data_IF_858790993483
#
_entry.id   IF_858790993483
#
_cell.length_a   1.000
_cell.length_b   1.000
_cell.length_c   1.000
_cell.angle_alpha   90.00
_cell.angle_beta   90.00
_cell.angle_gamma   90.00
#
_symmetry.space_group_name_H-M   'P 1'
#
loop_
_entity.id
_entity.type
_entity.pdbx_description
1 polymer ?
#
# COMPACT_ATOMS: atom_id res chain seq x y z
N UNK A 1 -6.59 -35.59 -4.68
CA UNK A 1 -6.55 -34.46 -6.05
C UNK A 1 -5.77 -33.17 -5.37
N UNK A 2 -4.48 -32.74 -6.39
CA UNK A 2 -4.37 -31.96 -6.32
C UNK A 2 -5.10 -30.86 -7.14
N UNK A 3 -5.60 -29.46 -5.93
CA UNK A 3 -6.00 -28.21 -7.10
C UNK A 3 -5.19 -27.88 -8.08
N UNK A 4 -5.37 -27.78 -9.11
CA UNK A 4 -4.47 -27.18 -9.79
C UNK A 4 -4.29 -25.52 -9.17
N UNK A 5 -3.16 -25.05 -9.22
CA UNK A 5 -2.90 -23.57 -8.46
C UNK A 5 -3.30 -22.69 -9.96
N UNK A 6 -4.29 -21.82 -9.26
CA UNK A 6 -4.96 -20.59 -10.06
C UNK A 6 -3.91 -19.92 -10.93
N UNK A 7 -4.21 -19.70 -12.32
CA UNK A 7 -2.55 -19.13 -13.34
C UNK A 7 -2.28 -17.54 -12.85
N UNK A 8 -3.43 -16.83 -12.15
CA UNK A 8 -3.48 -15.29 -11.45
C UNK A 8 -2.41 -15.62 -10.10
N UNK A 9 -2.03 -16.94 -9.31
CA UNK A 9 -1.32 -17.37 -8.49
C UNK A 9 -0.30 -16.89 -8.60
N UNK A 10 0.62 -17.93 -9.87
CA UNK A 10 1.37 -17.89 -9.99
C UNK A 10 2.14 -16.25 -10.83
N UNK A 11 1.08 -15.69 -11.10
CA UNK A 11 1.78 -14.15 -11.93
C UNK A 11 1.58 -13.27 -11.10
N UNK A 12 0.97 -13.89 -9.77
CA UNK A 12 1.23 -12.63 -8.83
C UNK A 12 2.42 -12.66 -7.91
N UNK A 13 2.78 -14.01 -7.70
CA UNK A 13 4.02 -14.69 -7.26
C UNK A 13 5.25 -13.68 -7.57
N UNK A 14 5.04 -13.69 -8.78
CA UNK A 14 6.20 -13.64 -10.30
C UNK A 14 6.51 -11.80 -9.75
N UNK A 15 5.24 -11.26 -9.60
CA UNK A 15 4.95 -9.21 -9.41
C UNK A 15 5.55 -9.11 -7.69
N UNK A 16 5.55 -10.13 -7.36
CA UNK A 16 5.32 -9.86 -5.69
C UNK A 16 7.35 -10.17 -5.52
N UNK A 17 7.69 -11.18 -6.02
CA UNK A 17 9.10 -11.46 -6.42
C UNK A 17 9.83 -10.69 -6.75
N UNK A 18 9.49 -9.55 -7.87
CA UNK A 18 10.29 -8.37 -8.54
C UNK A 18 10.40 -7.35 -8.06
N UNK A 19 9.87 -7.15 -6.68
CA UNK A 19 9.47 -6.17 -5.33
C UNK A 19 11.15 -5.61 -5.49
N UNK A 20 11.89 -6.18 -5.68
CA UNK A 20 13.60 -5.53 -5.07
C UNK A 20 14.17 -4.88 -6.56
N UNK A 21 14.04 -5.64 -7.54
CA UNK A 21 14.32 -4.79 -9.22
C UNK A 21 13.22 -4.01 -9.25
N UNK A 22 12.15 -4.13 -8.91
CA UNK A 22 11.25 -2.87 -8.88
C UNK A 22 11.68 -1.55 -8.16
N UNK A 23 12.07 -1.93 -7.09
CA UNK A 23 12.32 -0.66 -6.07
C UNK A 23 13.82 -0.24 -6.38
N UNK A 24 14.63 -0.69 -6.95
CA UNK A 24 16.17 0.01 -7.91
C UNK A 24 15.40 0.67 -9.07
N UNK A 25 14.80 0.41 -9.92
CA UNK A 25 14.68 0.83 -10.92
C UNK A 25 13.62 2.00 -11.08
N UNK A 26 12.86 2.04 -10.38
CA UNK A 26 11.65 3.36 -9.79
C UNK A 26 12.63 4.40 -9.01
N UNK A 27 13.70 3.95 -8.41
CA UNK A 27 14.40 4.83 -7.59
C UNK A 27 15.34 5.18 -8.66
N UNK A 28 16.11 4.84 -9.22
CA UNK A 28 16.59 5.27 -10.44
C UNK A 28 16.54 6.30 -11.19
N UNK A 29 14.73 5.71 -11.95
CA UNK A 29 14.08 6.72 -12.68
C UNK A 29 13.82 7.80 -11.99
N UNK A 30 13.57 7.60 -10.48
CA UNK A 30 12.91 9.08 -9.79
C UNK A 30 14.16 10.32 -9.68
N UNK A 31 15.42 9.18 -9.70
CA UNK A 31 16.65 10.36 -9.15
C UNK A 31 16.78 11.13 -10.82
N UNK A 32 16.36 10.43 -11.98
CA UNK A 32 16.59 11.44 -12.96
C UNK A 32 15.39 12.17 -13.40
N UNK A 33 14.26 12.89 -12.28
CA UNK A 33 13.68 13.70 -12.60
C UNK A 33 13.96 14.73 -12.23
N UNK A 34 12.81 16.01 -13.13
CA UNK A 34 13.27 17.50 -12.47
C UNK A 34 12.58 17.37 -10.92
N UNK A 35 13.78 17.69 -10.26
CA UNK A 35 14.02 17.69 -8.53
C UNK A 35 12.75 18.57 -8.17
N UNK A 36 12.10 18.55 -7.08
CA UNK A 36 11.65 19.81 -6.12
C UNK A 36 13.19 20.87 -5.55
N UNK A 37 12.94 22.45 -5.63
CA UNK A 37 13.64 22.98 -4.86
C UNK A 37 13.73 22.41 -3.12
N UNK A 38 14.91 22.33 -2.82
CA UNK A 38 15.43 22.31 -1.58
C UNK A 38 14.62 23.41 -0.73
N UNK A 39 14.27 23.59 0.45
CA UNK A 39 13.40 23.98 1.69
C UNK A 39 12.43 24.04 1.91
N UNK A 40 11.67 24.58 2.52
CA UNK A 40 10.57 24.74 3.29
C UNK A 40 8.96 24.41 2.81
N UNK A 41 9.32 23.98 1.26
CA UNK A 41 8.62 23.64 0.35
C UNK A 41 7.49 23.12 1.32
N UNK A 42 5.94 22.54 1.22
CA UNK A 42 5.37 21.87 0.89
C UNK A 42 5.04 20.65 -0.38
N UNK A 43 5.52 19.48 0.65
CA UNK A 43 5.37 18.09 -0.26
C UNK A 43 4.04 17.43 -0.55
N UNK A 44 2.93 17.40 -1.24
CA UNK A 44 2.27 16.84 -1.14
C UNK A 44 2.00 15.49 -1.85
N UNK A 45 1.39 14.49 -1.81
CA UNK A 45 1.56 12.84 -2.34
C UNK A 45 0.27 13.05 -2.53
N UNK A 46 -0.05 12.85 -3.85
CA UNK A 46 -2.02 12.67 -3.98
C UNK A 46 -2.42 11.72 -4.71
N UNK A 47 -2.83 10.21 -4.30
CA UNK A 47 -2.73 9.06 -4.66
C UNK A 47 -4.19 8.48 -3.79
N UNK A 48 -4.46 6.66 -4.60
CA UNK A 48 -5.63 6.24 -4.16
C UNK A 48 -5.21 4.81 -3.98
N UNK A 49 -5.57 4.13 -3.00
CA UNK A 49 -4.92 2.66 -3.23
C UNK A 49 -3.45 2.51 -3.18
N UNK A 50 -2.83 1.74 -4.09
CA UNK A 50 -1.52 1.14 -3.76
C UNK A 50 -0.46 2.40 -4.12
N UNK A 51 -0.88 3.62 -4.92
CA UNK A 51 -0.70 4.53 -5.18
C UNK A 51 -0.13 5.30 -3.92
N UNK A 52 -1.24 5.51 -2.83
CA UNK A 52 -1.22 6.49 -1.88
C UNK A 52 -0.30 5.64 -0.88
N UNK A 53 -0.70 4.60 -1.01
CA UNK A 53 0.38 3.47 0.12
C UNK A 53 1.83 3.61 -0.11
N UNK A 54 2.28 3.54 -1.40
CA UNK A 54 3.55 3.68 -1.83
C UNK A 54 4.11 5.32 -1.09
N UNK A 55 3.18 6.13 -1.62
CA UNK A 55 3.78 7.75 -0.38
C UNK A 55 3.56 7.36 0.80
N UNK A 56 2.46 7.02 1.54
CA UNK A 56 2.90 6.55 2.89
C UNK A 56 4.21 5.71 3.25
N UNK A 57 4.51 5.04 3.07
CA UNK A 57 5.67 4.49 3.48
C UNK A 57 6.86 5.21 2.76
N UNK A 58 7.18 5.46 1.86
CA UNK A 58 7.90 6.68 1.91
C UNK A 58 8.19 8.18 2.81
N UNK A 59 6.84 8.24 3.22
CA UNK A 59 6.63 9.13 3.99
C UNK A 59 7.48 9.31 5.59
N UNK A 60 7.27 7.82 6.12
CA UNK A 60 7.31 7.20 7.01
C UNK A 60 9.18 6.92 7.57
N UNK A 61 10.00 7.18 6.21
CA UNK A 61 11.11 7.37 6.02
C UNK A 61 11.73 8.91 6.10
N UNK A 62 11.26 9.55 5.23
CA UNK A 62 10.89 11.18 4.85
C UNK A 62 10.94 11.80 6.61
N UNK A 63 10.20 11.60 6.98
CA UNK A 63 9.17 12.37 8.48
C UNK A 63 10.62 12.12 9.33
N UNK A 64 11.13 10.19 9.61
CA UNK A 64 11.83 10.33 10.41
C UNK A 64 13.77 10.59 10.23
N UNK A 65 14.02 11.07 8.82
CA UNK A 65 15.04 11.11 8.34
C UNK A 65 15.92 12.83 7.71
N UNK A 66 14.41 13.20 7.13
CA UNK A 66 14.68 14.61 6.59
C UNK A 66 13.60 16.03 7.88
N UNK A 67 14.25 16.72 7.55
CA UNK A 67 13.38 17.95 7.42
C UNK A 67 12.03 18.21 7.03
N UNK A 68 11.96 17.30 6.14
CA UNK A 68 11.00 17.75 4.89
C UNK A 68 9.68 17.29 5.28
N UNK A 69 8.06 17.93 4.94
CA UNK A 69 7.29 17.42 5.69
C UNK A 69 6.32 17.09 4.33
N UNK A 70 5.98 15.63 4.25
CA UNK A 70 5.75 15.13 3.47
C UNK A 70 3.85 14.63 3.74
N UNK A 71 3.14 15.36 2.80
CA UNK A 71 1.35 15.18 3.22
C UNK A 71 0.89 14.26 1.90
N UNK A 72 0.19 13.11 2.49
CA UNK A 72 -0.47 12.19 1.35
C UNK A 72 -2.21 12.55 1.58
N UNK A 73 -2.55 12.52 0.07
CA UNK A 73 -4.10 13.21 -0.03
C UNK A 73 -4.66 12.05 -0.44
N UNK A 74 -5.58 11.84 -0.32
CA UNK A 74 -6.67 10.86 -0.90
C UNK A 74 -7.91 11.16 -0.98
N UNK A 75 -8.19 12.48 -1.67
CA UNK A 75 -9.15 13.07 -1.87
C UNK A 75 -9.00 14.00 -3.57
N UNK A 76 -9.67 14.53 -3.90
CA UNK A 76 -9.52 15.35 -4.94
C UNK A 76 -8.97 16.79 -4.92
N UNK A 77 -9.48 17.08 -3.73
CA UNK A 77 -9.12 18.46 -2.92
C UNK A 77 -7.84 18.26 -1.90
N UNK A 78 -6.81 19.59 -2.56
CA UNK A 78 -5.97 19.89 -1.70
C UNK A 78 -5.97 20.40 -0.93
N UNK A 79 -4.91 20.59 0.40
CA UNK A 79 -4.73 21.12 1.55
C UNK A 79 -4.64 22.60 0.95
N UNK A 80 -5.63 23.24 1.88
CA UNK A 80 -5.90 24.85 1.97
C UNK A 80 -4.23 25.20 2.17
N UNK A 81 -4.20 26.25 1.66
CA UNK A 81 -2.79 27.43 2.24
C UNK A 81 -2.01 26.42 1.41
N UNK A 82 -2.15 25.78 0.15
CA UNK A 82 -1.02 25.76 -0.90
C UNK A 82 -0.63 26.75 -1.60
N UNK A 83 0.45 27.07 -1.81
CA UNK A 83 0.72 28.04 -2.86
C UNK A 83 1.47 27.49 -4.31
N UNK A 84 2.34 28.34 -4.90
CA UNK A 84 3.43 28.24 -5.96
C UNK A 84 4.45 27.00 -5.84
N UNK A 85 4.48 27.78 -3.89
CA UNK A 85 5.82 27.06 -3.61
C UNK A 85 5.81 25.70 -3.31
N UNK A 86 4.69 25.52 -2.78
CA UNK A 86 4.50 23.76 -2.95
C UNK A 86 4.60 22.42 -4.14
N UNK A 87 5.54 21.87 -4.00
CA UNK A 87 5.60 20.62 -4.65
C UNK A 87 4.39 19.37 -4.62
N UNK A 88 3.49 19.18 -5.76
CA UNK A 88 2.27 18.37 -5.41
C UNK A 88 2.72 16.68 -6.49
N UNK A 89 2.93 15.79 -6.01
CA UNK A 89 3.60 14.22 -6.10
C UNK A 89 2.36 14.16 -7.34
N UNK A 90 1.68 13.49 -8.17
CA UNK A 90 0.21 12.84 -8.55
C UNK A 90 0.99 12.11 -8.72
N UNK A 91 0.03 10.45 -8.03
CA UNK A 91 0.45 9.59 -8.38
C UNK A 91 -0.21 8.51 -8.97
N UNK A 92 -0.78 7.74 -9.83
CA UNK A 92 -2.04 7.20 -10.18
C UNK A 92 -1.29 6.31 -11.53
N UNK A 93 -1.76 5.03 -11.14
CA UNK A 93 -1.26 3.94 -11.70
C UNK A 93 -1.28 3.68 -12.91
N UNK A 94 -2.82 3.14 -12.79
CA UNK A 94 -3.73 3.98 -14.21
C UNK A 94 -3.42 5.25 -14.87
N UNK A 95 -3.45 6.32 -14.38
CA UNK A 95 -3.40 7.28 -15.03
C UNK A 95 -4.68 8.18 -15.16
N UNK A 96 -6.15 7.15 -14.70
CA UNK A 96 -7.28 7.23 -15.43
C UNK A 96 -7.88 7.75 -13.62
N UNK A 97 -7.46 7.80 -12.26
CA UNK A 97 -7.86 8.03 -11.48
C UNK A 97 -8.86 9.55 -10.79
N UNK A 98 -10.02 9.85 -10.95
CA UNK A 98 -10.58 10.85 -10.85
C UNK A 98 -10.38 11.71 -10.05
N UNK A 99 -9.88 11.81 -8.79
CA UNK A 99 -9.36 12.77 -7.71
C UNK A 99 -8.14 12.97 -8.03
N UNK A 100 -7.24 12.13 -8.53
CA UNK A 100 -6.18 12.44 -9.15
C UNK A 100 -5.32 13.64 -10.14
N UNK A 101 -6.39 13.04 -11.45
CA UNK A 101 -6.99 14.49 -12.16
C UNK A 101 -7.39 15.39 -11.85
N UNK A 102 -8.55 15.32 -10.91
CA UNK A 102 -8.87 16.72 -10.42
C UNK A 102 -8.15 17.30 -9.41
N UNK A 103 -7.44 16.99 -8.45
CA UNK A 103 -5.97 17.36 -7.97
C UNK A 103 -4.94 17.82 -8.90
N UNK A 104 -4.55 17.19 -10.42
CA UNK A 104 -3.65 17.75 -10.94
C UNK A 104 -4.71 19.05 -11.65
N UNK A 105 -5.84 19.23 -11.84
CA UNK A 105 -6.05 20.72 -12.17
C UNK A 105 -6.24 21.70 -11.14
N UNK A 106 -6.53 21.18 -9.79
CA UNK A 106 -6.10 22.24 -8.79
C UNK A 106 -4.67 22.77 -9.00
N UNK A 107 -3.66 21.87 -8.53
CA UNK A 107 -2.34 22.23 -8.36
C UNK A 107 -1.91 22.85 -9.48
N UNK A 108 -2.54 22.89 -10.89
CA UNK A 108 -1.83 23.87 -11.70
C UNK A 108 -2.77 25.19 -11.76
N UNK A 109 -3.99 25.01 -11.00
CA UNK A 109 -5.00 26.78 -10.73
C UNK A 109 -3.60 27.18 -9.84
N UNK A 110 -3.45 26.41 -8.54
CA UNK A 110 -2.28 27.82 -7.62
C UNK A 110 -0.97 27.59 -8.37
N UNK A 111 -0.53 27.08 -9.08
CA UNK A 111 0.78 27.33 -10.04
C UNK A 111 1.90 26.36 -9.10
N UNK A 112 1.63 25.66 -8.45
CA UNK A 112 2.17 24.40 -7.74
C UNK A 112 3.24 23.64 -8.56
N UNK A 113 4.09 23.11 -8.21
CA UNK A 113 5.59 22.24 -9.10
C UNK A 113 4.61 21.42 -9.14
N UNK A 114 4.67 20.38 -10.22
CA UNK A 114 3.84 19.23 -10.20
C UNK A 114 5.07 17.86 -11.08
N UNK A 115 4.87 16.77 -10.03
CA UNK A 115 5.56 15.83 -10.52
C UNK A 115 4.29 14.59 -11.70
N UNK A 116 4.22 13.41 -11.82
CA UNK A 116 3.35 12.83 -12.28
C UNK A 116 4.26 11.20 -12.13
N UNK A 117 3.31 10.14 -11.72
CA UNK A 117 3.68 9.02 -11.37
C UNK A 117 2.64 8.54 -11.78
N UNK A 118 3.21 7.49 -13.36
CA UNK A 118 1.86 6.69 -13.72
C UNK A 118 2.74 5.59 -14.55
N UNK A 119 1.17 4.64 -14.96
CA UNK A 119 1.91 3.86 -16.04
C UNK A 119 1.60 4.00 -17.01
N UNK A 120 0.68 5.48 -17.72
CA UNK A 120 0.17 5.88 -18.98
C UNK A 120 -1.06 6.72 -18.20
N UNK A 121 -1.70 6.48 -19.51
CA UNK A 121 -3.44 7.08 -19.39
C UNK A 121 -3.75 8.35 -19.35
N UNK A 122 -4.69 9.15 -18.72
CA UNK A 122 -5.09 10.39 -18.67
C UNK A 122 -3.93 11.43 -18.44
N UNK A 123 -3.70 11.21 -17.19
CA UNK A 123 -2.54 12.03 -16.14
C UNK A 123 -1.35 12.16 -17.20
N UNK A 124 -0.61 10.88 -17.77
CA UNK A 124 0.37 11.43 -17.92
C UNK A 124 0.22 11.63 -19.62
N UNK A 125 -0.74 11.95 -20.12
CA UNK A 125 -1.38 12.66 -21.37
C UNK A 125 -1.54 14.48 -20.77
N UNK A 126 -1.87 14.48 -19.84
CA UNK A 126 -2.41 15.80 -19.45
C UNK A 126 -0.73 16.83 -19.25
N UNK A 127 0.02 15.35 -18.38
CA UNK A 127 1.41 16.18 -18.13
C UNK A 127 1.94 16.30 -19.12
N UNK A 128 2.21 15.53 -20.35
CA UNK A 128 2.85 15.62 -21.42
C UNK A 128 2.68 16.83 -22.39
N UNK A 129 1.52 17.19 -22.21
CA UNK A 129 1.05 18.39 -23.15
C UNK A 129 1.13 19.74 -22.49
N UNK A 130 1.72 19.82 -21.01
CA UNK A 130 1.95 20.87 -20.20
C UNK A 130 3.36 20.92 -19.79
N UNK A 131 4.25 20.06 -19.92
CA UNK A 131 5.97 19.59 -19.88
C UNK A 131 5.86 19.30 -18.53
N UNK A 132 4.99 18.95 -17.61
CA UNK A 132 4.82 18.48 -16.55
C UNK A 132 6.11 16.65 -16.43
N UNK A 133 7.01 16.76 -15.53
CA UNK A 133 7.30 15.92 -15.71
C UNK A 133 6.87 14.59 -15.16
N UNK A 134 7.03 13.64 -15.67
CA UNK A 134 6.31 12.07 -15.87
C UNK A 134 7.20 11.02 -15.80
N UNK A 135 7.25 10.25 -14.47
CA UNK A 135 7.98 9.26 -14.70
C UNK A 135 7.36 7.90 -14.69
N UNK A 136 7.47 6.96 -15.90
CA UNK A 136 6.59 6.32 -16.60
C UNK A 136 6.74 4.74 -15.67
N UNK A 137 5.88 4.28 -14.89
CA UNK A 137 6.45 2.68 -14.60
C UNK A 137 5.66 1.48 -15.53
N UNK A 138 5.97 0.32 -15.47
CA UNK A 138 5.83 -0.56 -16.51
C UNK A 138 4.63 -0.84 -16.04
N UNK A 139 3.67 -0.93 -17.47
CA UNK A 139 2.21 -1.32 -17.34
C UNK A 139 2.07 -2.57 -16.97
N UNK A 140 0.55 -2.96 -16.74
CA UNK A 140 -0.05 -4.07 -17.06
C UNK A 140 0.14 -5.45 -16.21
N UNK A 141 0.14 -4.79 -14.61
CA UNK A 141 -0.02 -5.19 -13.67
C UNK A 141 -1.07 -4.84 -13.01
N UNK A 142 -1.38 -5.55 -11.73
CA UNK A 142 -2.31 -4.90 -10.43
C UNK A 142 -2.21 -3.69 -9.50
N UNK A 143 -2.28 -2.89 -9.58
CA UNK A 143 -1.72 -1.51 -8.84
C UNK A 143 -1.01 -1.69 -7.82
N UNK A 144 -1.60 -2.60 -6.99
CA UNK A 144 -0.65 -2.74 -5.54
C UNK A 144 0.36 -3.55 -5.89
N UNK A 145 0.64 -4.44 -7.10
CA UNK A 145 1.93 -5.25 -7.73
C UNK A 145 2.90 -4.07 -8.00
N UNK A 146 2.58 -2.71 -8.34
CA UNK A 146 3.79 -1.73 -8.84
C UNK A 146 4.07 -0.83 -7.40
N UNK A 147 4.14 -1.47 -6.59
CA UNK A 147 4.37 -0.44 -4.95
C UNK A 147 6.17 -0.57 -5.53
N UNK A 148 6.69 -1.50 -5.74
CA UNK A 148 8.31 -1.35 -6.00
C UNK A 148 8.19 0.11 -6.55
N UNK A 149 8.51 -0.07 -8.00
CA UNK A 149 8.31 1.04 -8.95
C UNK A 149 8.04 2.05 -7.96
N UNK A 150 6.54 2.55 -7.63
CA UNK A 150 6.06 3.57 -7.11
C UNK A 150 7.11 3.88 -5.80
N UNK A 151 7.03 3.35 -4.60
CA UNK A 151 7.87 3.55 -3.54
C UNK A 151 9.63 4.19 -4.01
N UNK A 152 10.31 3.24 -5.28
CA UNK A 152 11.26 3.72 -5.41
C UNK A 152 11.54 4.95 -6.27
N UNK A 153 10.13 5.23 -7.05
CA UNK A 153 10.35 6.70 -8.09
C UNK A 153 10.07 7.66 -7.17
N UNK A 154 8.64 7.76 -5.94
CA UNK A 154 8.96 8.53 -4.75
C UNK A 154 10.19 8.72 -4.10
N UNK A 155 11.03 7.97 -3.54
CA UNK A 155 12.16 7.57 -3.01
C UNK A 155 13.36 8.78 -3.89
N UNK A 156 13.45 8.38 -4.77
CA UNK A 156 14.56 8.80 -5.59
C UNK A 156 14.35 10.22 -5.71
N UNK A 157 12.68 10.94 -6.38
CA UNK A 157 12.45 12.11 -6.30
C UNK A 157 12.70 12.99 -5.24
N UNK A 158 12.32 11.57 -3.72
CA UNK A 158 12.76 13.56 -2.85
C UNK A 158 14.37 12.94 -2.31
N UNK A 159 15.00 12.02 -3.43
CA UNK A 159 16.46 11.60 -2.25
C UNK A 159 17.61 13.04 -1.98
N UNK A 160 17.31 13.64 -2.84
CA UNK A 160 18.14 15.17 -2.17
C UNK A 160 17.73 16.10 -0.98
N UNK A 161 17.00 15.64 -0.45
CA UNK A 161 16.21 15.83 0.89
C UNK A 161 17.21 14.94 2.07
N UNK A 162 17.41 14.06 1.40
CA UNK A 162 18.14 13.08 2.39
C UNK A 162 19.50 13.74 2.93
N UNK A 163 20.25 13.79 3.92
CA UNK A 163 21.80 14.05 4.18
C UNK A 163 22.58 13.97 3.59
N UNK A 164 22.22 12.11 3.03
CA UNK A 164 23.04 11.42 2.27
C UNK A 164 22.25 10.62 1.20
N UNK A 165 22.52 10.23 0.22
CA UNK A 165 22.05 9.69 -1.28
C UNK A 165 21.56 8.39 -0.74
N UNK A 166 20.22 7.71 -1.14
CA UNK A 166 20.02 6.64 -1.08
C UNK A 166 20.46 5.96 -1.64
N UNK A 167 21.09 6.04 -2.88
CA UNK A 167 21.10 4.91 -3.74
C UNK A 167 21.97 3.43 -3.75
N UNK A 168 22.69 3.95 -2.44
CA UNK A 168 23.90 2.68 -2.27
C UNK A 168 22.85 1.64 -1.44
N UNK A 169 22.13 2.33 -0.35
CA UNK A 169 21.37 2.16 0.68
C UNK A 169 19.71 0.98 0.05
N UNK A 170 19.53 1.52 -1.32
CA UNK A 170 18.42 0.90 -1.68
C UNK A 170 19.42 -0.36 -2.95
N UNK A 171 20.15 -0.18 -2.98
CA UNK A 171 21.12 -1.37 -3.77
C UNK A 171 21.05 -2.30 -2.61
N UNK A 172 21.97 -2.03 -1.70
CA UNK A 172 22.00 -2.98 0.03
C UNK A 172 20.46 -3.34 -0.14
N UNK A 173 19.75 -2.88 0.45
CA UNK A 173 18.10 -3.16 0.63
C UNK A 173 17.61 -4.26 0.11
N UNK A 174 17.84 -3.70 -1.57
CA UNK A 174 17.35 -4.37 -2.53
C UNK A 174 18.13 -6.07 -2.67
N UNK A 175 19.04 -6.36 -2.60
CA UNK A 175 20.06 -7.12 -2.50
C UNK A 175 19.41 -8.32 -1.56
N UNK A 176 19.75 -7.55 0.22
CA UNK A 176 18.97 -8.44 1.13
C UNK A 176 17.24 -9.33 0.89
N UNK A 177 16.66 -8.16 0.67
CA UNK A 177 15.54 -8.69 0.04
C UNK A 177 15.06 -9.76 -0.66
N UNK A 178 16.23 -9.58 -1.80
CA UNK A 178 16.00 -10.61 -2.90
C UNK A 178 16.45 -11.87 -2.55
N UNK A 179 17.97 -11.66 -1.88
CA UNK A 179 18.15 -13.20 -1.35
C UNK A 179 17.30 -14.31 -0.52
N UNK A 180 16.19 -13.29 0.70
CA UNK A 180 15.62 -14.02 1.12
C UNK A 180 14.32 -14.45 1.00
N UNK A 181 13.89 -13.59 -0.60
CA UNK A 181 12.81 -14.04 -1.15
C UNK A 181 12.01 -15.44 -1.25
N UNK A 182 12.85 -16.37 -1.35
CA UNK A 182 13.18 -17.84 -1.71
C UNK A 182 12.94 -18.07 -0.32
N UNK A 183 13.76 -17.98 0.66
CA UNK A 183 12.71 -18.20 2.48
C UNK A 183 11.76 -17.96 2.38
N UNK A 184 11.24 -16.47 2.02
CA UNK A 184 9.96 -16.28 2.33
C UNK A 184 8.70 -16.91 1.79
N UNK A 185 8.83 -17.06 0.67
CA UNK A 185 7.89 -17.89 -0.16
C UNK A 185 8.00 -18.98 -0.19
N UNK A 186 9.05 -19.77 0.73
CA UNK A 186 8.71 -21.76 0.52
C UNK A 186 7.85 -21.83 1.50
N UNK A 187 7.31 -23.23 1.36
CA UNK A 187 6.05 -23.93 2.07
C UNK A 187 6.03 -23.75 3.57
N UNK A 188 7.25 -23.92 3.85
CA UNK A 188 7.63 -23.97 5.39
C UNK A 188 8.29 -22.40 5.69
N UNK A 189 8.39 -21.75 4.54
CA UNK A 189 8.61 -20.66 5.14
C UNK A 189 7.77 -19.55 6.39
N UNK A 190 8.54 -18.14 6.64
CA UNK A 190 7.80 -17.07 7.81
C UNK A 190 6.38 -16.62 7.19
N UNK A 191 6.76 -16.37 5.83
CA UNK A 191 4.95 -16.43 5.30
C UNK A 191 3.69 -17.75 5.43
N UNK A 192 4.50 -18.52 4.92
CA UNK A 192 3.27 -20.05 5.58
C UNK A 192 2.96 -19.99 6.77
N UNK A 193 4.12 -20.05 7.76
CA UNK A 193 3.73 -20.02 9.18
C UNK A 193 3.06 -18.98 9.38
N UNK A 194 2.96 -17.64 9.33
CA UNK A 194 2.03 -16.49 9.72
C UNK A 194 0.77 -16.83 9.00
N UNK A 195 0.56 -17.39 8.02
CA UNK A 195 -0.85 -17.70 7.61
C UNK A 195 -1.40 -18.83 7.77
N UNK A 196 -0.72 -19.82 8.40
CA UNK A 196 -1.30 -20.65 9.19
C UNK A 196 -1.69 -20.55 10.76
N UNK A 197 -0.96 -19.48 10.87
CA UNK A 197 -1.40 -19.38 12.25
C UNK A 197 -2.98 -18.48 12.49
N UNK A 198 -2.39 -17.33 11.02
CA UNK A 198 -4.21 -16.55 11.11
C UNK A 198 -5.13 -17.73 10.61
N UNK A 199 -4.79 -18.62 10.13
CA UNK A 199 -6.77 -19.66 9.54
C UNK A 199 -7.37 -18.51 9.21
N UNK A 200 -8.82 -19.44 9.29
CA UNK A 200 -9.77 -18.71 9.30
C UNK A 200 -10.39 -17.45 9.87
N UNK A 201 -9.41 -17.07 10.88
CA UNK A 201 -9.79 -15.81 11.77
C UNK A 201 -10.06 -14.54 11.12
N UNK A 202 -10.53 -13.33 11.38
CA UNK A 202 -10.18 -12.28 11.35
C UNK A 202 -8.84 -11.58 10.93
N UNK A 203 -8.43 -11.35 10.61
CA UNK A 203 -6.69 -10.33 10.81
C UNK A 203 -6.67 -9.31 11.62
N UNK A 204 -6.25 -8.87 11.97
CA UNK A 204 -6.40 -7.32 13.01
C UNK A 204 -4.39 -7.29 12.76
N UNK A 205 -4.35 -5.89 12.21
CA UNK A 205 -2.79 -5.94 12.21
C UNK A 205 -2.62 -4.43 12.75
N UNK A 206 -1.50 -4.71 13.68
CA UNK A 206 -0.88 -3.92 14.49
C UNK A 206 0.72 -2.97 14.21
N UNK A 207 0.77 -2.23 14.36
CA UNK A 207 1.92 -1.75 14.10
C UNK A 207 2.50 0.29 14.76
N UNK A 208 3.62 0.06 14.92
CA UNK A 208 3.92 1.45 15.70
C UNK A 208 3.46 2.41 14.83
N UNK A 209 3.24 3.97 14.75
CA UNK A 209 3.12 5.06 14.20
C UNK A 209 4.02 4.92 13.30
N UNK A 210 5.02 4.61 12.95
CA UNK A 210 6.19 5.02 11.63
C UNK A 210 6.05 3.86 11.02
N UNK A 211 5.17 2.56 11.20
CA UNK A 211 4.84 1.56 10.46
C UNK A 211 3.51 1.31 10.12
N UNK A 212 2.58 2.40 10.40
CA UNK A 212 1.51 2.07 10.39
C UNK A 212 0.81 2.18 8.89
N UNK A 213 1.79 2.42 7.73
CA UNK A 213 1.86 2.70 6.27
C UNK A 213 1.95 0.68 5.94
N UNK A 214 2.85 0.37 6.50
CA UNK A 214 2.61 -1.23 6.55
C UNK A 214 1.64 -2.00 7.05
N UNK A 215 1.08 -1.64 8.10
CA UNK A 215 -0.32 -2.25 8.62
C UNK A 215 -1.47 -2.38 7.65
N UNK A 216 -1.22 -0.75 6.92
CA UNK A 216 -2.65 -0.68 5.91
C UNK A 216 -2.01 -0.99 4.72
N UNK A 217 -0.89 -1.48 4.70
CA UNK A 217 -0.74 -2.54 3.41
C UNK A 217 -1.30 -3.71 3.86
N UNK A 218 -0.46 -4.15 4.33
CA UNK A 218 -1.08 -6.05 5.07
C UNK A 218 -2.75 -6.15 4.70
N UNK A 219 -3.10 -5.45 5.64
CA UNK A 219 -4.81 -4.93 5.52
C UNK A 219 -5.30 -5.21 3.82
N UNK A 220 -4.62 -4.08 3.49
CA UNK A 220 -5.24 -4.12 1.53
C UNK A 220 -5.20 -5.51 0.83
N UNK A 221 -3.30 -5.65 1.51
CA UNK A 221 -3.37 -7.10 0.33
C UNK A 221 -4.30 -8.28 0.81
N UNK A 222 -4.09 -8.55 1.90
CA UNK A 222 -5.08 -9.04 2.34
C UNK A 222 -6.59 -9.12 1.77
N UNK A 223 -7.37 -8.14 2.05
CA UNK A 223 -8.11 -8.10 1.44
C UNK A 223 -8.72 -7.98 -0.09
N UNK A 224 -7.37 -7.51 -1.22
CA UNK A 224 -7.25 -7.34 -2.43
C UNK A 224 -6.89 -9.09 -3.17
N UNK A 225 -5.78 -9.51 -2.32
CA UNK A 225 -5.20 -10.67 -2.97
C UNK A 225 -6.11 -12.31 -2.30
N UNK A 226 -6.06 -12.08 -0.82
CA UNK A 226 -6.82 -13.28 -0.22
C UNK A 226 -8.60 -12.77 -0.24
N UNK A 227 -9.22 -12.20 -0.85
CA UNK A 227 -10.60 -11.48 -0.91
C UNK A 227 -10.95 -11.91 0.74
N UNK A 228 -10.60 -11.43 1.84
CA UNK A 228 -11.05 -11.41 3.15
C UNK A 228 -10.93 -10.32 4.15
N UNK A 229 -11.88 -9.59 4.51
CA UNK A 229 -11.97 -8.43 5.21
C UNK A 229 -10.83 -8.64 6.20
N UNK A 230 -10.06 -7.64 6.35
CA UNK A 230 -9.19 -7.08 7.36
C UNK A 230 -9.30 -5.71 8.24
N UNK A 231 -8.43 -5.69 9.60
CA UNK A 231 -8.55 -4.48 9.68
C UNK A 231 -6.91 -4.05 10.31
N UNK A 232 -6.38 -2.93 10.37
CA UNK A 232 -5.46 -2.59 10.97
C UNK A 232 -5.62 -1.09 12.39
N UNK A 233 -4.34 -1.19 13.23
CA UNK A 233 -4.61 -0.02 14.25
C UNK A 233 -3.04 0.24 14.57
N UNK A 234 -2.92 1.17 15.65
CA UNK A 234 -1.68 1.76 15.46
C UNK A 234 -1.73 2.07 17.09
N UNK A 235 -0.25 1.09 17.67
CA UNK A 235 0.78 1.65 19.06
C UNK A 235 0.97 3.10 18.82
N UNK A 236 1.04 3.91 19.37
CA UNK A 236 0.28 3.29 20.65
C UNK A 236 -0.80 3.80 21.01
N UNK A 237 -1.73 4.41 19.90
CA UNK A 237 -2.99 4.73 20.03
C UNK A 237 -4.23 4.07 20.77
N UNK A 238 -3.94 2.77 19.90
CA UNK A 238 -4.46 1.61 20.66
C UNK A 238 -4.79 1.44 22.49
N UNK A 239 -3.94 2.17 23.03
CA UNK A 239 -3.91 2.21 24.54
C UNK A 239 -4.68 3.17 24.88
N UNK A 240 -5.20 3.95 24.31
CA UNK A 240 -6.69 4.53 24.71
C UNK A 240 -7.79 4.70 24.14
N UNK A 241 -7.47 3.56 23.46
CA UNK A 241 -9.45 3.32 22.94
C UNK A 241 -9.25 2.00 22.99
N UNK A 242 -8.96 1.29 21.78
CA UNK A 242 -9.20 -0.48 21.48
C UNK A 242 -9.03 -1.26 22.61
N UNK A 243 -8.20 -1.36 23.44
CA UNK A 243 -7.52 -1.80 24.60
C UNK A 243 -8.98 -2.20 25.85
N UNK A 244 -9.89 -0.67 25.90
CA UNK A 244 -10.91 -0.97 26.39
C UNK A 244 -11.85 -2.59 26.07
N UNK A 245 -12.28 -2.07 24.89
CA UNK A 245 -12.42 -3.01 23.93
C UNK A 245 -12.62 -4.63 23.80
N UNK A 246 -11.03 -4.68 24.15
CA UNK A 246 -9.99 -5.75 24.05
C UNK A 246 -10.23 -6.34 25.77
N UNK A 247 -10.34 -5.66 26.56
CA UNK A 247 -10.63 -5.86 27.85
C UNK A 247 -11.76 -6.43 28.14
N UNK A 248 -12.55 -6.24 27.77
CA UNK A 248 -14.09 -6.16 27.83
C UNK A 248 -14.71 -7.64 27.24
N UNK A 249 -14.02 -7.94 25.96
CA UNK A 249 -14.45 -8.63 24.86
C UNK A 249 -14.44 -10.16 25.54
N UNK A 250 -15.84 -10.99 25.22
CA UNK A 250 -15.82 -12.43 25.57
C UNK A 250 -14.58 -13.63 24.93
N UNK A 251 -14.07 -14.17 25.86
CA UNK A 251 -12.95 -15.24 25.36
C UNK A 251 -13.34 -16.13 23.99
N UNK A 252 -14.72 -16.20 24.01
CA UNK A 252 -14.72 -16.50 22.89
C UNK A 252 -15.38 -16.11 21.67
N UNK A 253 -15.69 -14.91 21.52
CA UNK A 253 -15.44 -13.65 20.23
C UNK A 253 -13.38 -13.72 20.14
N UNK A 254 -13.01 -13.35 20.98
CA UNK A 254 -11.52 -13.21 20.65
C UNK A 254 -10.94 -14.26 19.92
N UNK A 255 -11.58 -15.32 20.37
CA UNK A 255 -10.84 -16.52 19.64
C UNK A 255 -11.02 -17.07 17.74
N UNK A 256 -11.91 -15.36 17.49
CA UNK A 256 -12.13 -15.57 15.75
C UNK A 256 -11.12 -14.64 15.46
N UNK A 257 -10.30 -14.17 15.83
CA UNK A 257 -9.14 -12.68 16.15
C UNK A 257 -7.64 -13.03 15.65
N UNK A 258 -7.24 -12.97 14.34
CA UNK A 258 -5.95 -13.53 14.66
C UNK A 258 -5.02 -12.29 14.78
N UNK A 259 -4.45 -11.39 15.49
CA UNK A 259 -4.17 -9.97 15.93
C UNK A 259 -2.12 -10.34 15.55
N UNK A 260 -1.81 -9.68 14.37
CA UNK A 260 -0.41 -9.77 13.81
C UNK A 260 -0.03 -7.92 13.89
N UNK A 261 1.28 -8.77 15.04
CA UNK A 261 2.08 -7.30 15.52
C UNK A 261 3.15 -7.23 14.98
N UNK A 262 3.24 -6.55 14.59
CA UNK A 262 4.35 -5.92 13.33
C UNK A 262 5.84 -4.90 14.14
N UNK A 263 6.67 -5.28 14.45
CA UNK A 263 7.84 -5.22 15.47
C UNK A 263 9.15 -5.25 14.69
N UNK A 264 9.44 -3.46 14.70
CA UNK A 264 11.07 -3.38 14.21
C UNK A 264 11.84 -3.74 15.22
N UNK A 265 13.05 -4.40 15.10
CA UNK A 265 14.10 -4.89 15.75
C UNK A 265 14.56 -4.07 16.81
N UNK A 266 14.98 -2.58 15.89
CA UNK A 266 15.57 -1.75 16.49
C UNK A 266 14.12 -0.15 16.86
N UNK A 267 12.90 -0.85 17.05
CA UNK A 267 11.97 -0.27 17.65
C UNK A 267 12.47 0.43 19.25
N UNK A 268 11.98 1.38 19.41
CA UNK A 268 12.36 2.55 20.79
C UNK A 268 11.82 1.30 21.97
N UNK A 269 12.27 1.17 22.94
CA UNK A 269 12.47 0.34 23.70
C UNK A 269 10.66 0.46 24.24
N UNK A 270 9.93 1.57 24.38
CA UNK A 270 8.81 1.89 25.45
C UNK A 270 7.37 1.69 24.25
N UNK A 271 8.00 1.54 22.81
CA UNK A 271 6.75 0.82 22.36
C UNK A 271 6.72 -0.87 22.21
N UNK A 272 7.99 -1.21 22.18
CA UNK A 272 8.54 -2.58 22.35
C UNK A 272 7.61 -3.23 23.73
N UNK A 273 8.38 -2.60 24.81
CA UNK A 273 6.84 -2.42 25.82
C UNK A 273 5.62 -2.72 25.43
N UNK A 274 5.13 -2.01 24.83
CA UNK A 274 3.81 -1.74 25.05
C UNK A 274 3.12 -2.77 23.67
N UNK A 275 3.63 -3.06 22.66
CA UNK A 275 3.22 -4.06 22.00
C UNK A 275 3.45 -5.77 22.21
N UNK A 276 4.62 -6.33 23.43
CA UNK A 276 4.33 -6.84 24.37
C UNK A 276 3.27 -6.57 25.38
N UNK A 277 2.62 -6.25 25.84
CA UNK A 277 1.80 -5.91 26.70
C UNK A 277 0.59 -6.32 25.72
N UNK A 278 0.25 -5.66 24.17
CA UNK A 278 -0.94 -5.76 23.99
C UNK A 278 -0.90 -7.10 23.67
N UNK A 279 0.08 -7.62 22.75
CA UNK A 279 0.16 -9.11 22.86
C UNK A 279 -0.27 -10.12 23.99
N UNK A 280 0.31 -9.81 25.50
CA UNK A 280 -0.54 -10.61 26.16
C UNK A 280 -1.64 -10.52 26.81
N UNK A 281 -2.43 -9.32 26.49
CA UNK A 281 -3.78 -8.76 26.42
C UNK A 281 -4.99 -9.57 25.58
N UNK A 282 -4.64 -9.90 24.15
CA UNK A 282 -5.18 -10.41 22.83
C UNK A 282 -4.87 -11.87 23.20
N UNK A 283 -3.51 -12.25 23.48
CA UNK A 283 -4.00 -13.58 24.07
C UNK A 283 -4.97 -13.98 25.24
N UNK A 284 -4.42 -13.60 26.11
CA UNK A 284 -5.22 -13.34 27.76
C UNK A 284 -7.28 -13.33 27.10
N UNK A 285 -7.26 -12.63 26.24
CA UNK A 285 -8.53 -12.44 25.57
C UNK A 285 -8.88 -13.21 24.72
N UNK A 286 -8.23 -14.78 24.23
CA UNK A 286 -8.47 -15.81 23.22
C UNK A 286 -8.33 -15.18 21.96
N UNK A 287 -7.57 -14.42 21.50
CA UNK A 287 -7.15 -13.70 20.06
C UNK A 287 -6.09 -14.67 19.86
N UNK A 288 -5.78 -15.10 18.36
CA UNK A 288 -4.29 -15.78 18.41
C UNK A 288 -3.24 -14.77 17.77
N UNK A 289 -2.65 -13.77 19.23
CA UNK A 289 -1.51 -12.83 18.99
C UNK A 289 0.16 -13.36 18.51
N UNK A 290 0.22 -13.03 17.45
CA UNK A 290 1.23 -13.22 15.84
C UNK A 290 1.93 -12.05 15.83
N UNK A 291 3.22 -12.38 17.01
CA UNK A 291 4.81 -11.29 16.88
C UNK A 291 5.03 -11.39 14.90
N UNK A 292 5.43 -10.37 14.74
CA UNK A 292 6.33 -10.21 13.36
C UNK A 292 7.21 -9.56 13.43
N UNK A 293 8.42 -10.35 14.05
CA UNK A 293 9.76 -9.56 13.93
C UNK A 293 10.00 -9.10 12.55
N UNK A 294 9.96 -7.51 12.29
CA UNK A 294 10.87 -7.14 11.33
C UNK A 294 12.78 -6.82 11.49
N UNK A 295 13.16 -7.89 10.81
CA UNK A 295 14.32 -7.62 11.77
C UNK A 295 15.61 -6.71 10.39
N UNK A 296 15.66 -5.58 10.76
CA UNK A 296 16.60 -5.03 9.53
C UNK A 296 17.31 -4.06 10.67
N UNK A 297 18.21 -3.66 9.77
CA UNK A 297 19.20 -2.67 10.47
C UNK A 297 18.53 -1.50 10.56
N UNK A 298 18.03 -1.22 9.59
CA UNK A 298 17.42 0.76 9.40
C UNK A 298 15.80 0.45 8.98
N UNK A 299 15.27 1.83 9.39
CA UNK A 299 13.47 1.55 8.88
C UNK A 299 13.07 1.29 7.51
N UNK A 300 13.94 1.79 6.39
CA UNK A 300 13.87 1.76 5.14
C UNK A 300 13.46 0.31 4.65
N UNK A 301 14.34 -0.21 5.15
CA UNK A 301 14.71 -1.79 5.41
C UNK A 301 13.86 -2.79 5.80
N UNK A 302 13.14 -2.76 6.60
CA UNK A 302 12.28 -3.04 7.79
C UNK A 302 10.85 -2.81 7.23
N UNK A 303 10.25 -1.27 6.10
CA UNK A 303 8.92 -1.34 5.73
C UNK A 303 9.80 -2.34 4.58
N UNK A 304 10.61 -2.46 3.65
CA UNK A 304 10.70 -2.86 2.35
C UNK A 304 10.86 -4.39 2.39
N UNK A 305 11.34 -5.06 3.41
CA UNK A 305 11.14 -6.84 4.04
C UNK A 305 9.44 -6.71 4.44
N UNK A 306 8.88 -5.90 5.45
CA UNK A 306 7.74 -6.31 5.96
C UNK A 306 6.66 -6.27 4.48
N UNK A 307 6.93 -4.69 3.18
CA UNK A 307 6.20 -5.00 2.35
C UNK A 307 6.49 -6.58 1.85
N UNK A 308 7.25 -6.85 1.59
CA UNK A 308 7.79 -8.26 0.75
C UNK A 308 6.90 -9.40 1.88
N UNK A 309 7.40 -9.58 2.96
CA UNK A 309 6.82 -10.43 4.12
C UNK A 309 4.92 -10.39 3.87
N UNK A 310 4.48 -9.42 3.89
CA UNK A 310 2.83 -9.35 3.92
C UNK A 310 2.35 -9.56 2.41
N UNK A 311 3.40 -9.41 1.70
CA UNK A 311 2.38 -9.67 0.29
C UNK A 311 2.68 -11.27 0.32
N UNK A 312 3.53 -11.84 0.30
CA UNK A 312 3.35 -13.45 0.41
C UNK A 312 2.96 -13.72 1.26
N UNK A 313 2.40 -12.93 2.46
CA UNK A 313 1.19 -13.97 3.56
C UNK A 313 0.27 -13.37 2.77
N UNK A 314 -0.27 -12.76 2.47
CA UNK A 314 -1.75 -12.36 1.47
C UNK A 314 -1.50 -13.58 0.40
N UNK A 315 -0.62 -13.96 -0.13
CA UNK A 315 -0.59 -15.03 -1.36
C UNK A 315 -1.08 -16.44 -0.67
N UNK A 316 -0.58 -16.82 0.10
CA UNK A 316 -0.41 -17.86 0.97
C UNK A 316 -1.46 -18.25 1.58
N UNK A 317 -2.48 -17.09 2.06
CA UNK A 317 -3.89 -17.02 1.98
C UNK A 317 -4.72 -17.02 1.49
N UNK A 318 -4.36 -16.19 -0.09
CA UNK A 318 -5.80 -16.70 -1.06
C UNK A 318 -5.39 -18.00 -1.60
N UNK A 319 -4.35 -18.63 -1.46
CA UNK A 319 -3.91 -20.30 -1.61
C UNK A 319 -4.62 -21.64 -1.25
N UNK A 320 -4.61 -20.92 0.28
CA UNK A 320 -5.61 -21.85 1.23
C UNK A 320 -6.84 -21.85 0.98
N UNK A 321 -7.45 -20.59 0.85
CA UNK A 321 -8.74 -20.05 0.47
C UNK A 321 -8.98 -20.79 -0.21
N UNK A 322 -8.57 -21.01 -1.76
CA UNK A 322 -8.74 -21.57 -2.97
C UNK A 322 -9.29 -20.14 -3.50
N UNK A 323 -8.75 -19.13 -3.67
CA UNK A 323 -9.21 -17.76 -4.48
C UNK A 323 -8.40 -17.21 -5.32
N UNK A 324 -8.59 -17.04 -6.26
CA UNK A 324 -7.35 -16.34 -7.73
C UNK A 324 -7.13 -14.77 -6.97
N UNK A 325 -6.25 -14.55 -6.36
CA UNK A 325 -5.25 -13.41 -6.19
C UNK A 325 -5.29 -12.64 -7.23
N UNK A 326 -5.34 -12.67 -9.01
CA UNK A 326 -4.69 -11.94 -9.40
C UNK A 326 -6.40 -10.77 -9.80
N UNK A 327 -7.17 -11.54 -9.95
CA UNK A 327 -8.94 -10.40 -10.41
C UNK A 327 -8.80 -9.45 -9.18
N UNK A 328 -9.74 -8.03 -10.02
CA UNK A 328 -9.98 -7.15 -8.67
C UNK A 328 -11.60 -6.48 -9.37
N UNK A 329 -12.59 -7.33 -9.43
CA UNK A 329 -13.73 -7.20 -10.62
C UNK A 329 -14.48 -6.36 -9.79
N UNK A 330 -14.70 -6.02 -8.73
CA UNK A 330 -15.30 -5.32 -8.03
C UNK A 330 -15.08 -3.83 -8.33
N UNK A 331 -13.36 -3.20 -8.19
CA UNK A 331 -13.06 -2.07 -8.13
C UNK A 331 -13.51 -1.75 -9.92
N UNK A 332 -12.96 -2.85 -10.71
CA UNK A 332 -13.60 -2.74 -12.29
C UNK A 332 -15.34 -2.50 -12.56
N UNK A 333 -15.93 -2.98 -11.71
CA UNK A 333 -17.49 -2.67 -12.08
C UNK A 333 -18.14 -1.55 -11.54
N UNK A 334 -17.03 -1.14 -10.09
CA UNK A 334 -17.34 0.02 -9.65
C UNK A 334 -16.50 1.19 -10.78
N UNK A 335 -15.80 0.87 -11.16
CA UNK A 335 -15.18 2.18 -12.18
C UNK A 335 -16.08 2.19 -13.68
N UNK A 336 -16.71 1.35 -13.79
CA UNK A 336 -17.31 1.12 -15.11
C UNK A 336 -18.55 1.74 -15.06
N UNK A 337 -19.57 1.75 -13.73
CA UNK A 337 -20.29 2.25 -13.64
C UNK A 337 -20.14 3.83 -12.85
N UNK A 338 -19.51 3.93 -12.54
CA UNK A 338 -19.27 5.31 -12.14
C UNK A 338 -19.10 6.40 -13.97
N UNK A 339 -18.23 5.99 -14.37
CA UNK A 339 -18.09 5.58 -15.93
C UNK A 339 -19.47 6.34 -17.15
N UNK A 340 -20.17 5.61 -16.87
CA UNK A 340 -21.05 5.53 -17.47
C UNK A 340 -22.36 6.64 -16.96
N UNK A 341 -21.65 6.56 -15.28
CA UNK A 341 -22.90 8.12 -14.71
C UNK A 341 -22.22 9.17 -15.21
N UNK A 342 -20.71 9.78 -15.81
CA UNK A 342 -20.49 10.91 -16.25
C UNK A 342 -20.97 11.29 -17.30
N UNK A 343 -21.73 12.29 -16.47
CA UNK A 343 -22.80 13.21 -18.03
C UNK A 343 -21.17 13.64 -19.11
N UNK A 344 -20.23 14.07 -18.60
CA UNK A 344 -19.46 14.84 -19.72
C UNK A 344 -18.58 13.76 -20.22
N UNK A 345 -18.78 12.29 -20.24
CA UNK A 345 -18.04 11.61 -21.15
C UNK A 345 -18.05 12.00 -22.27
N UNK A 346 -17.86 11.69 -23.48
CA UNK A 346 -17.58 11.99 -24.78
C UNK A 346 -18.73 10.22 -25.34
N UNK A 347 -19.62 10.71 -25.92
CA UNK A 347 -20.57 9.29 -26.01
C UNK A 347 -19.64 8.71 -26.91
N UNK A 348 -19.30 7.45 -27.00
CA UNK A 348 -18.93 6.79 -28.24
C UNK A 348 -20.26 5.69 -28.82
N UNK A 349 -20.23 6.80 -30.36
CA UNK A 349 -21.40 6.09 -30.85
C UNK A 349 -21.59 4.61 -31.29
N UNK A 350 -20.46 3.88 -31.15
CA UNK A 350 -20.33 2.13 -31.72
C UNK A 350 -20.32 1.47 -30.24
N UNK A 351 -20.56 2.24 -29.07
CA UNK A 351 -21.08 1.33 -27.94
C UNK A 351 -22.88 0.89 -27.90
N UNK A 352 -23.31 0.07 -27.95
CA UNK A 352 -24.91 -0.09 -27.72
C UNK A 352 -25.22 -0.10 -26.24
N UNK A 353 -25.80 0.74 -25.93
CA UNK A 353 -25.72 0.30 -23.89
C UNK A 353 -26.39 -1.00 -23.71
N UNK A 354 -25.33 -1.70 -23.22
CA UNK A 354 -25.59 -2.73 -22.61
C UNK A 354 -26.43 -1.73 -20.63
N UNK A 355 -26.89 -2.42 -20.41
CA UNK A 355 -28.03 -2.16 -18.95
C UNK A 355 -26.80 -2.39 -18.21
N UNK A 356 -26.50 -1.91 -17.04
CA UNK A 356 -25.84 -1.90 -15.78
C UNK A 356 -26.07 -3.27 -15.59
N UNK A 357 -25.47 -4.71 -14.94
CA UNK A 357 -25.93 -5.43 -14.62
C UNK A 357 -26.78 -5.02 -12.67
N UNK A 358 -28.28 -5.41 -12.80
CA UNK A 358 -28.98 -5.00 -11.20
C UNK A 358 -27.95 -5.73 -10.33
N UNK A 359 -28.09 -5.44 -9.18
CA UNK A 359 -27.77 -6.35 -8.55
C UNK A 359 -28.87 -7.29 -7.79
N UNK A 360 -28.64 -8.30 -7.88
CA UNK A 360 -29.84 -9.12 -7.41
C UNK A 360 -29.98 -8.94 -5.91
N UNK A 361 -31.36 -8.88 -5.63
CA UNK A 361 -31.90 -8.62 -4.35
C UNK A 361 -30.90 -9.75 -3.39
N UNK A 362 -30.59 -9.05 -2.05
CA UNK A 362 -30.39 -10.56 -1.15
C UNK A 362 -31.28 -11.28 -0.73
N UNK A 363 -32.03 -12.13 -1.53
CA UNK A 363 -32.37 -12.92 -0.07
C UNK A 363 -32.37 -13.25 0.55
N UNK A 364 -32.57 -12.67 1.83
CA UNK A 364 -32.53 -13.48 3.07
C UNK A 364 -33.88 -13.51 3.57
N UNK A 365 -34.66 -14.74 3.26
CA UNK A 365 -35.87 -15.18 4.18
C UNK A 365 -34.72 -15.68 5.20
N UNK A 366 -35.27 -15.19 6.76
CA UNK A 366 -35.14 -15.03 7.68
C UNK A 366 -36.57 -16.02 7.94
N UNK A 367 -36.31 -17.42 9.09
CA UNK A 367 -36.74 -18.32 9.82
C UNK A 367 -35.94 -18.55 10.51
#
# INVERSE_FOLDING_TARGET
MERREPDGLTRMRSLVANLPTALREGFAAGLELARPARGASPIVAVGMGGSAIAADLVRGVVEAETPAMLTVVRSPELPHGLDSRAHVILISYSGDTWETLQAFQTARKIGAHRTVIASGGELAERAAKEDVPVLLVPSGHPPRAAVGHLLGGILGLLDPWFPESNEVRVARISEHVRSRMGSIAHARGPAASIAAKVGDRFPFVYAESSFLALARRWKTQIEENAKRLAAFDEVPEVFHNSIVAWDAIRRTDGTRTAALLLEWSEAPAGLRTRLHYLQKLLAARGARAIPVLLDAEDRLEALIAGVALGDQVSLVLAHRSGVDPYPADAIGRLKASLAAADPNRPQDPTTKRKRPPQLAPSGAEVA
#
